data_IF_625362699984
#
_entry.id   IF_625362699984
#
_cell.length_a   1.000
_cell.length_b   1.000
_cell.length_c   1.000
_cell.angle_alpha   90.00
_cell.angle_beta   90.00
_cell.angle_gamma   90.00
#
_symmetry.space_group_name_H-M   'P 1'
#
loop_
_entity.id
_entity.type
_entity.pdbx_description
1 polymer ?
#
# COMPACT_ATOMS: atom_id res chain seq x y z
N UNK A 1 15.53 7.82 45.94
CA UNK A 1 15.06 7.33 44.61
C UNK A 1 14.20 7.79 43.96
N UNK A 2 14.27 9.17 43.27
CA UNK A 2 12.93 9.89 42.52
C UNK A 2 12.39 8.50 41.80
N UNK A 3 11.22 8.89 41.76
CA UNK A 3 10.30 7.81 40.65
C UNK A 3 10.64 8.38 38.97
N UNK A 4 11.70 8.04 38.48
CA UNK A 4 11.69 8.48 36.95
C UNK A 4 10.55 9.11 36.01
N UNK A 5 10.35 10.69 35.95
CA UNK A 5 9.29 11.18 35.45
C UNK A 5 8.84 10.91 34.02
N UNK A 6 9.91 9.99 33.09
CA UNK A 6 9.05 9.00 32.20
C UNK A 6 8.84 8.22 31.85
N UNK A 7 8.37 7.17 33.08
CA UNK A 7 8.03 5.77 33.73
C UNK A 7 6.50 6.45 33.87
N UNK A 8 6.20 7.75 34.82
CA UNK A 8 5.16 7.88 34.75
C UNK A 8 3.99 8.36 33.52
N UNK A 9 4.89 8.97 32.36
CA UNK A 9 3.76 9.65 31.31
C UNK A 9 3.09 8.22 30.61
N UNK A 10 3.81 6.76 30.71
CA UNK A 10 3.43 5.96 29.76
C UNK A 10 2.46 5.01 30.32
N UNK A 11 2.20 5.40 32.16
CA UNK A 11 1.34 4.47 32.89
C UNK A 11 -0.30 5.06 32.62
N UNK A 12 0.26 6.77 32.52
CA UNK A 12 -0.71 7.69 32.29
C UNK A 12 -1.71 7.52 31.13
N UNK A 13 -1.48 7.33 30.01
CA UNK A 13 -2.07 7.10 28.80
C UNK A 13 -3.53 6.16 28.56
N UNK A 14 -3.66 5.26 29.57
CA UNK A 14 -5.24 4.40 29.58
C UNK A 14 -5.57 4.73 30.76
N UNK A 15 -6.19 5.46 31.35
CA UNK A 15 -7.64 5.41 32.06
C UNK A 15 -8.66 7.48 31.27
N UNK A 16 -8.85 6.57 30.44
CA UNK A 16 -9.97 7.44 29.99
C UNK A 16 -11.02 6.37 29.68
N UNK A 17 -12.32 7.10 30.49
CA UNK A 17 -13.27 6.09 30.31
C UNK A 17 -13.17 5.32 29.44
N UNK A 18 -13.57 3.75 29.75
CA UNK A 18 -14.20 2.80 28.18
C UNK A 18 -15.15 3.53 27.52
N UNK A 19 -16.22 4.07 27.62
CA UNK A 19 -17.56 4.62 27.34
C UNK A 19 -17.17 5.97 26.39
N UNK A 20 -15.90 6.53 26.23
CA UNK A 20 -15.65 7.62 25.82
C UNK A 20 -14.28 7.18 24.38
N UNK A 21 -14.23 5.78 24.53
CA UNK A 21 -13.54 5.55 23.46
C UNK A 21 -14.12 5.28 21.97
N UNK A 22 -14.04 5.38 20.74
CA UNK A 22 -14.51 4.90 19.66
C UNK A 22 -14.89 3.22 19.68
N UNK A 23 -16.02 3.25 19.03
CA UNK A 23 -16.58 1.67 19.10
C UNK A 23 -15.86 0.73 18.15
N UNK A 24 -15.08 0.99 17.67
CA UNK A 24 -14.26 0.20 16.60
C UNK A 24 -12.69 -0.07 17.78
N UNK A 25 -12.54 0.58 18.81
CA UNK A 25 -11.22 0.46 19.87
C UNK A 25 -12.37 -0.68 20.98
N UNK A 26 -13.33 -0.43 21.36
CA UNK A 26 -14.37 -1.31 22.67
C UNK A 26 -14.75 -2.37 22.00
N UNK A 27 -14.79 -2.51 20.62
CA UNK A 27 -15.29 -3.96 19.99
C UNK A 27 -13.76 -4.60 19.53
N UNK A 28 -12.46 -4.29 19.88
CA UNK A 28 -11.53 -5.50 19.70
C UNK A 28 -11.69 -6.35 20.59
N UNK A 29 -11.29 -7.43 19.72
CA UNK A 29 -11.17 -9.07 19.91
C UNK A 29 -10.66 -9.07 21.74
N UNK A 30 -10.93 -9.99 22.38
CA UNK A 30 -10.07 -10.51 23.64
C UNK A 30 -9.41 -11.43 23.50
N UNK A 31 -9.80 -12.27 22.55
CA UNK A 31 -9.23 -13.89 21.85
C UNK A 31 -8.85 -13.95 20.83
N UNK A 32 -8.39 -14.78 20.05
CA UNK A 32 -8.51 -14.91 18.74
C UNK A 32 -9.76 -15.74 18.44
N UNK A 33 -10.08 -16.48 19.43
CA UNK A 33 -11.73 -16.94 18.55
C UNK A 33 -13.10 -15.75 18.32
N UNK A 34 -12.88 -14.20 18.92
CA UNK A 34 -13.75 -13.16 19.01
C UNK A 34 -12.97 -12.59 17.23
N UNK A 35 -12.27 -12.85 16.62
CA UNK A 35 -11.50 -12.75 15.60
C UNK A 35 -12.29 -12.66 14.23
N UNK A 36 -13.29 -11.69 13.62
CA UNK A 36 -14.13 -12.37 12.37
C UNK A 36 -12.89 -12.17 11.40
N UNK A 37 -13.75 -12.97 10.20
CA UNK A 37 -12.20 -13.24 9.26
C UNK A 37 -10.86 -13.87 9.54
N UNK A 38 -10.09 -13.66 8.47
CA UNK A 38 -8.99 -14.68 8.73
C UNK A 38 -8.56 -16.21 9.05
N UNK A 39 -9.80 -16.56 9.02
CA UNK A 39 -9.94 -18.12 9.55
C UNK A 39 -9.10 -19.53 8.71
N UNK A 40 -8.34 -19.09 7.56
CA UNK A 40 -7.18 -19.19 7.09
C UNK A 40 -5.88 -19.22 8.24
N UNK A 41 -6.09 -18.02 8.47
CA UNK A 41 -4.81 -17.88 9.54
C UNK A 41 -4.90 -18.50 11.24
N UNK A 42 -6.06 -18.70 11.47
CA UNK A 42 -6.04 -19.19 12.72
C UNK A 42 -6.68 -20.13 13.19
N UNK A 43 -6.48 -21.21 12.20
CA UNK A 43 -6.47 -22.66 12.36
C UNK A 43 -5.29 -23.20 14.10
N UNK A 44 -6.26 -24.26 14.54
CA UNK A 44 -5.06 -24.72 15.24
C UNK A 44 -3.93 -25.28 14.97
N UNK A 45 -2.62 -24.86 15.60
CA UNK A 45 -1.31 -24.60 15.51
C UNK A 45 -1.00 -23.54 14.51
N UNK A 46 -2.04 -23.01 13.79
CA UNK A 46 -1.11 -21.55 13.26
C UNK A 46 -0.02 -20.75 13.64
N UNK A 47 1.00 -20.19 13.30
CA UNK A 47 1.83 -18.98 13.67
C UNK A 47 1.30 -17.99 14.76
N UNK A 48 0.33 -17.11 14.74
CA UNK A 48 -1.03 -16.63 15.23
C UNK A 48 -1.10 -17.13 16.39
N UNK A 49 -2.00 -18.33 16.11
CA UNK A 49 -2.18 -19.17 18.20
C UNK A 49 -0.84 -19.61 18.79
N UNK A 50 0.34 -20.31 17.85
CA UNK A 50 1.80 -19.81 19.16
C UNK A 50 1.78 -19.05 19.68
N UNK A 51 1.73 -17.70 18.71
CA UNK A 51 2.36 -16.17 19.24
C UNK A 51 1.42 -16.14 20.83
N UNK A 52 0.31 -16.31 20.80
CA UNK A 52 -0.71 -16.35 22.13
C UNK A 52 -0.34 -17.69 23.13
N UNK A 53 0.27 -18.14 22.89
CA UNK A 53 0.79 -19.21 24.08
C UNK A 53 0.02 -20.74 23.32
N UNK A 54 -0.39 -21.04 22.45
CA UNK A 54 -1.08 -22.35 22.27
C UNK A 54 -0.29 -22.98 21.58
N UNK A 55 -0.10 -24.27 21.86
CA UNK A 55 0.71 -25.04 21.65
C UNK A 55 2.50 -24.68 21.80
N UNK A 56 2.68 -24.12 23.16
CA UNK A 56 4.06 -23.48 23.57
C UNK A 56 5.02 -24.71 23.99
N UNK A 57 4.08 -25.77 23.95
CA UNK A 57 5.38 -27.14 24.35
C UNK A 57 5.98 -27.47 23.34
N UNK A 58 6.29 -27.64 22.07
CA UNK A 58 7.14 -27.82 21.08
C UNK A 58 8.44 -27.56 21.21
N UNK A 59 9.37 -27.75 20.38
CA UNK A 59 11.21 -27.55 20.39
C UNK A 59 11.15 -26.32 19.21
N UNK A 60 9.66 -25.90 18.47
CA UNK A 60 10.18 -24.93 17.62
C UNK A 60 9.25 -23.11 18.22
N UNK A 61 10.45 -22.39 18.46
CA UNK A 61 9.84 -21.35 18.96
C UNK A 61 9.01 -20.57 18.37
N UNK A 62 8.57 -19.23 18.66
CA UNK A 62 7.67 -18.16 18.31
C UNK A 62 8.66 -17.43 17.56
N UNK A 63 8.24 -17.39 15.97
CA UNK A 63 8.40 -17.08 15.02
C UNK A 63 8.24 -15.41 14.63
N UNK A 64 8.99 -14.78 14.31
CA UNK A 64 8.56 -13.04 13.61
C UNK A 64 7.82 -13.46 12.95
N UNK A 65 6.93 -12.43 12.57
CA UNK A 65 5.72 -12.12 11.51
C UNK A 65 5.45 -10.97 10.95
N UNK A 66 5.13 -10.95 9.68
CA UNK A 66 4.88 -9.66 9.09
C UNK A 66 3.27 -10.18 8.38
N UNK A 67 2.67 -9.04 9.08
CA UNK A 67 0.89 -9.00 8.88
C UNK A 67 0.87 -7.80 7.35
N UNK A 68 0.48 -8.48 6.57
CA UNK A 68 0.31 -7.98 5.14
C UNK A 68 -1.04 -7.81 4.52
N UNK A 69 -1.72 -6.54 4.33
CA UNK A 69 -3.21 -6.38 3.67
C UNK A 69 -3.38 -4.99 3.66
N UNK A 70 -4.57 -4.92 2.74
CA UNK A 70 -5.44 -3.52 3.07
C UNK A 70 -5.64 -2.84 4.64
N UNK A 71 -6.16 -1.76 4.60
CA UNK A 71 -6.32 -0.79 5.61
C UNK A 71 -7.96 -1.95 6.40
N UNK A 72 -7.98 -1.76 7.94
CA UNK A 72 -9.15 -2.23 8.06
C UNK A 72 -9.46 -3.06 8.71
N UNK A 73 -8.83 -4.45 7.72
CA UNK A 73 -8.68 -5.81 7.78
C UNK A 73 -8.65 -6.75 9.25
N UNK A 74 -8.17 -5.88 10.35
CA UNK A 74 -7.65 -6.41 11.42
C UNK A 74 -6.06 -6.71 11.96
N UNK A 75 -5.08 -6.27 11.67
CA UNK A 75 -3.34 -6.15 11.41
C UNK A 75 -3.14 -5.55 12.93
N UNK A 76 -3.56 -4.57 13.04
CA UNK A 76 -3.46 -4.08 14.64
C UNK A 76 -4.31 -4.48 15.61
N UNK A 77 -5.75 -5.46 15.25
CA UNK A 77 -6.55 -5.92 16.25
C UNK A 77 -5.77 -7.03 16.32
N UNK A 78 -5.18 -8.00 15.35
CA UNK A 78 -4.39 -9.20 15.68
C UNK A 78 -3.19 -9.02 16.66
N UNK A 79 -2.53 -8.12 16.15
CA UNK A 79 -1.15 -7.82 17.01
C UNK A 79 -1.89 -7.47 18.70
N UNK A 80 -2.76 -6.72 18.74
CA UNK A 80 -3.53 -6.74 20.34
C UNK A 80 -3.77 -7.38 20.78
N UNK A 81 -4.71 -8.53 19.81
CA UNK A 81 -4.73 -9.68 20.88
C UNK A 81 -3.64 -10.47 20.97
N UNK A 82 -2.38 -10.47 20.24
CA UNK A 82 -1.10 -11.46 20.70
C UNK A 82 -0.70 -10.67 22.03
N UNK A 83 -0.78 -8.83 22.31
CA UNK A 83 -0.57 -8.11 23.81
C UNK A 83 -1.35 -8.93 24.67
N UNK A 84 -2.32 -9.08 24.49
CA UNK A 84 -3.01 -9.44 25.47
C UNK A 84 -3.34 -10.66 26.34
N UNK A 85 -3.02 -11.55 24.68
CA UNK A 85 -2.51 -13.05 25.44
C UNK A 85 -1.24 -14.10 26.07
N UNK A 86 -0.74 -12.99 25.93
CA UNK A 86 0.48 -13.09 26.18
C UNK A 86 1.48 -13.05 27.84
N UNK A 87 1.91 -13.77 28.71
CA UNK A 87 2.83 -13.33 29.38
C UNK A 87 3.96 -12.55 29.23
N UNK A 88 3.79 -11.94 28.09
CA UNK A 88 5.64 -11.76 27.49
C UNK A 88 5.72 -10.38 27.70
N UNK A 89 6.93 -9.48 27.72
CA UNK A 89 6.89 -7.97 27.79
C UNK A 89 6.16 -7.35 26.14
N UNK A 90 5.12 -7.22 26.05
CA UNK A 90 5.01 -6.24 24.69
C UNK A 90 4.98 -4.75 24.38
N UNK A 91 5.53 -4.58 23.14
CA UNK A 91 5.96 -3.36 23.20
C UNK A 91 5.56 -2.53 22.01
N UNK A 92 4.88 -1.61 21.85
CA UNK A 92 4.53 -1.19 20.58
C UNK A 92 5.02 0.43 20.00
N UNK A 93 5.62 -0.02 18.78
CA UNK A 93 5.86 1.44 17.84
C UNK A 93 5.32 1.18 16.78
N UNK A 94 5.08 2.85 16.75
CA UNK A 94 4.29 3.72 14.54
C UNK A 94 5.88 3.74 13.93
N UNK A 95 6.01 2.68 12.83
CA UNK A 95 7.05 3.22 11.66
C UNK A 95 7.01 5.09 11.82
N UNK A 96 5.69 5.32 11.70
CA UNK A 96 5.44 7.09 11.09
C UNK A 96 5.91 7.99 12.35
N UNK A 97 6.30 7.83 13.84
CA UNK A 97 6.52 8.43 14.70
C UNK A 97 8.18 8.03 15.48
N UNK A 98 8.20 6.67 15.51
CA UNK A 98 9.77 6.12 15.82
C UNK A 98 10.96 6.47 14.66
N UNK A 99 12.16 7.07 15.52
CA UNK A 99 13.32 7.32 14.63
C UNK A 99 13.69 5.78 15.12
N UNK A 100 15.01 6.02 14.48
CA UNK A 100 16.29 4.84 15.27
C UNK A 100 16.75 5.32 16.35
N UNK A 101 16.36 5.79 17.19
CA UNK A 101 16.91 5.86 18.89
C UNK A 101 15.77 5.40 19.41
N UNK A 102 14.55 5.18 19.23
CA UNK A 102 13.28 4.56 19.94
C UNK A 102 13.67 3.32 19.85
N UNK A 103 13.93 2.47 18.19
CA UNK A 103 13.77 1.51 18.02
C UNK A 103 14.83 0.55 18.71
N UNK A 104 16.51 1.18 18.84
CA UNK A 104 17.22 0.82 19.27
C UNK A 104 17.18 0.81 21.13
N UNK A 105 16.68 1.85 21.61
CA UNK A 105 16.17 1.83 22.95
C UNK A 105 14.97 0.22 23.90
N UNK A 106 14.12 0.36 22.27
CA UNK A 106 13.33 -0.99 22.90
C UNK A 106 14.43 -2.35 22.73
N UNK A 107 15.40 -2.55 21.77
CA UNK A 107 15.95 -3.22 21.69
C UNK A 107 16.73 -3.63 22.77
N UNK A 108 17.35 -2.31 23.69
CA UNK A 108 18.31 -2.77 24.50
C UNK A 108 17.79 -3.24 26.02
N UNK A 109 16.29 -2.29 25.73
CA UNK A 109 15.67 -2.83 26.77
C UNK A 109 14.90 -4.56 26.93
N UNK A 110 15.13 -4.67 25.53
CA UNK A 110 14.36 -6.36 25.05
C UNK A 110 15.79 -7.43 25.82
N UNK A 111 17.04 -6.88 25.23
CA UNK A 111 17.99 -7.61 25.69
C UNK A 111 18.43 -7.47 27.48
N UNK A 112 18.26 -6.43 27.76
CA UNK A 112 17.91 -6.75 29.53
C UNK A 112 17.09 -7.70 30.12
N UNK A 113 16.23 -7.08 29.47
CA UNK A 113 14.54 -7.97 30.00
C UNK A 113 15.56 -9.94 29.74
N UNK A 114 15.87 -10.63 28.71
CA UNK A 114 16.14 -11.54 28.20
C UNK A 114 17.32 -12.21 29.61
N UNK A 115 18.11 -11.31 30.02
CA UNK A 115 18.92 -11.72 29.88
C UNK A 115 19.00 -12.11 31.66
N UNK A 116 18.32 -10.84 32.25
CA UNK A 116 18.10 -10.89 33.85
C UNK A 116 16.53 -11.52 33.93
N UNK A 117 15.87 -11.61 33.34
CA UNK A 117 14.15 -11.99 34.13
C UNK A 117 13.64 -13.37 33.02
N UNK A 118 14.82 -13.57 32.13
CA UNK A 118 14.50 -14.83 31.33
C UNK A 118 12.40 -14.22 31.23
N UNK A 119 12.52 -13.23 30.93
CA UNK A 119 11.00 -12.40 29.84
C UNK A 119 11.27 -11.86 28.51
N UNK A 120 10.82 -12.83 27.76
CA UNK A 120 10.52 -12.89 26.25
C UNK A 120 9.94 -11.24 25.64
N UNK A 121 10.11 -11.12 24.79
CA UNK A 121 9.79 -9.41 24.17
C UNK A 121 9.07 -9.70 22.85
N UNK A 122 7.74 -9.12 22.89
CA UNK A 122 7.02 -9.10 21.38
C UNK A 122 7.30 -7.94 21.66
N UNK A 123 7.59 -6.80 19.92
CA UNK A 123 7.91 -6.22 19.31
C UNK A 123 6.71 -6.31 18.21
N UNK A 124 5.71 -5.36 18.18
CA UNK A 124 4.53 -4.59 17.41
C UNK A 124 5.00 -3.30 16.46
N UNK A 125 5.46 -3.30 15.29
CA UNK A 125 5.71 -2.36 14.68
C UNK A 125 4.75 -1.94 13.56
N UNK A 126 3.82 -1.14 13.37
CA UNK A 126 3.09 -0.57 12.64
C UNK A 126 3.00 0.25 11.34
N UNK A 127 2.87 -0.11 10.32
CA UNK A 127 3.79 0.55 8.91
C UNK A 127 5.00 0.67 8.78
N UNK A 128 5.36 -0.97 8.68
CA UNK A 128 6.87 -1.01 8.38
C UNK A 128 7.39 -0.38 7.62
N UNK A 129 6.84 -0.38 6.12
CA UNK A 129 6.65 0.06 4.72
C UNK A 129 7.18 1.53 4.81
N UNK A 130 7.25 2.70 6.49
CA UNK A 130 7.44 4.08 6.51
C UNK A 130 9.04 4.24 6.74
N UNK A 131 9.42 2.69 7.73
CA UNK A 131 10.83 2.76 8.19
C UNK A 131 11.72 2.77 6.77
N UNK A 132 12.34 3.86 6.64
CA UNK A 132 13.74 3.46 6.34
C UNK A 132 14.72 2.49 6.14
N UNK A 133 15.10 2.04 5.06
CA UNK A 133 16.42 0.45 5.03
C UNK A 133 17.28 0.65 6.08
N UNK A 134 17.84 1.43 6.80
CA UNK A 134 18.69 1.78 7.78
C UNK A 134 18.09 1.23 9.37
N UNK A 135 16.62 1.77 9.20
CA UNK A 135 15.71 1.64 10.19
C UNK A 135 15.61 -0.19 10.66
N UNK A 136 15.02 -0.17 9.35
CA UNK A 136 15.01 -1.88 8.98
C UNK A 136 16.40 -2.48 9.61
N UNK A 137 17.25 -2.42 8.77
CA UNK A 137 18.57 -3.37 9.20
C UNK A 137 18.68 -2.90 10.64
N UNK A 138 18.50 -1.92 11.43
CA UNK A 138 18.30 -1.62 13.28
C UNK A 138 18.22 -3.34 14.06
N UNK A 139 16.96 -3.39 13.57
CA UNK A 139 15.85 -4.69 13.92
C UNK A 139 16.42 -6.13 13.74
N UNK A 140 17.59 -6.30 12.97
CA UNK A 140 17.93 -7.33 12.14
C UNK A 140 18.54 -8.13 13.60
N UNK A 141 19.83 -7.81 14.37
CA UNK A 141 20.14 -8.19 15.38
C UNK A 141 19.12 -8.57 16.21
N UNK A 142 18.07 -7.71 16.84
CA UNK A 142 17.33 -7.98 17.79
C UNK A 142 16.45 -9.59 17.01
N UNK A 143 15.95 -9.37 16.04
CA UNK A 143 15.25 -10.35 15.28
C UNK A 143 16.10 -12.10 15.27
N UNK A 144 17.42 -11.60 14.77
CA UNK A 144 18.39 -13.00 14.89
C UNK A 144 18.61 -13.85 16.01
N UNK A 145 18.52 -12.60 17.13
CA UNK A 145 19.46 -13.38 18.43
C UNK A 145 18.04 -13.45 19.49
N UNK A 146 17.26 -13.22 19.03
CA UNK A 146 15.67 -13.10 19.38
C UNK A 146 15.31 -12.61 20.95
N UNK A 147 16.21 -11.33 20.69
CA UNK A 147 15.68 -10.43 21.92
C UNK A 147 14.49 -10.35 21.72
N UNK A 148 14.03 -9.88 20.46
CA UNK A 148 12.05 -9.52 20.30
C UNK A 148 11.57 -10.73 19.79
N UNK A 149 10.96 -11.41 19.63
CA UNK A 149 9.62 -11.71 18.41
C UNK A 149 9.29 -10.42 17.64
N UNK A 150 9.25 -10.04 16.29
CA UNK A 150 8.52 -9.20 16.14
C UNK A 150 7.35 -9.30 15.23
N UNK A 151 5.96 -8.59 15.46
CA UNK A 151 5.04 -8.61 14.89
C UNK A 151 5.12 -7.65 13.74
N UNK A 152 5.29 -7.39 12.44
CA UNK A 152 4.95 -6.11 11.82
C UNK A 152 3.94 -5.70 11.01
N UNK A 153 3.25 -4.84 10.61
CA UNK A 153 2.21 -4.83 10.25
C UNK A 153 2.58 -4.12 8.70
N UNK A 154 1.70 -3.93 7.83
CA UNK A 154 2.08 -2.88 6.71
C UNK A 154 0.61 -3.57 5.63
N UNK A 155 0.43 -2.29 4.75
CA UNK A 155 -0.60 -1.83 3.90
C UNK A 155 0.21 -2.14 3.12
N UNK A 156 1.53 -2.12 2.58
CA UNK A 156 2.07 -2.01 1.09
C UNK A 156 2.49 -2.95 0.73
N UNK A 157 3.20 -3.93 -0.67
CA UNK A 157 3.62 -5.07 -0.59
C UNK A 157 5.07 -5.15 0.16
N UNK A 158 4.85 -6.42 1.00
CA UNK A 158 6.44 -6.46 1.53
C UNK A 158 7.66 -6.79 0.98
N UNK A 159 7.38 -7.52 -0.51
CA UNK A 159 8.66 -7.57 -1.32
C UNK A 159 9.13 -6.46 -2.06
N UNK A 160 8.45 -5.20 -1.68
CA UNK A 160 9.36 -4.56 -1.88
C UNK A 160 9.61 -2.91 -1.20
N UNK A 161 8.49 -3.13 -0.13
CA UNK A 161 9.40 -2.14 0.95
C UNK A 161 9.78 -2.98 2.07
N UNK A 162 10.33 -4.01 2.48
CA UNK A 162 10.60 -4.68 3.68
C UNK A 162 11.76 -5.33 2.75
N UNK A 163 12.94 -4.72 3.78
CA UNK A 163 14.26 -5.53 3.13
C UNK A 163 14.40 -7.13 3.34
N UNK A 164 15.08 -8.24 2.35
CA UNK A 164 15.25 -8.57 2.14
C UNK A 164 15.54 -9.66 3.54
N UNK A 165 16.60 -9.35 3.93
CA UNK A 165 17.22 -10.48 5.24
C UNK A 165 16.31 -10.18 6.55
N UNK A 166 14.95 -8.95 6.39
CA UNK A 166 14.11 -8.79 7.62
C UNK A 166 12.77 -10.21 6.90
N UNK A 167 12.39 -9.82 6.20
CA UNK A 167 11.70 -11.31 5.37
C UNK A 167 11.87 -12.53 5.62
N UNK A 168 13.76 -12.80 5.36
CA UNK A 168 13.84 -14.32 5.48
C UNK A 168 13.85 -14.88 6.73
N UNK A 169 13.99 -13.81 8.00
CA UNK A 169 13.39 -14.20 9.05
C UNK A 169 12.16 -14.31 9.91
N UNK A 170 11.25 -13.94 8.64
CA UNK A 170 9.94 -13.60 9.28
C UNK A 170 8.41 -14.68 8.19
N UNK A 171 8.01 -14.89 9.42
CA UNK A 171 6.68 -15.54 8.48
C UNK A 171 5.67 -14.54 7.96
N UNK A 172 5.48 -14.15 6.74
CA UNK A 172 4.64 -13.58 5.70
C UNK A 172 3.02 -14.05 6.21
N UNK A 173 2.75 -13.42 6.51
CA UNK A 173 0.97 -13.52 7.01
C UNK A 173 -0.15 -12.53 5.55
N UNK A 174 -1.16 -12.90 4.65
CA UNK A 174 -1.41 -12.53 3.97
C UNK A 174 -3.03 -11.92 4.98
N UNK A 175 -3.49 -11.22 5.10
CA UNK A 175 -4.74 -10.94 5.09
C UNK A 175 -6.02 -11.03 4.22
N UNK A 176 -6.95 -11.13 4.25
CA UNK A 176 -7.97 -10.63 3.04
C UNK A 176 -8.86 -9.74 3.85
N UNK A 177 -9.50 -9.27 2.29
CA UNK A 177 -10.83 -8.56 2.94
C UNK A 177 -12.04 -9.09 3.80
N UNK A 178 -12.40 -8.54 4.55
CA UNK A 178 -13.29 -9.04 5.23
C UNK A 178 -14.72 -9.43 4.30
N UNK A 179 -15.57 -10.51 4.64
CA UNK A 179 -16.52 -10.69 3.61
C UNK A 179 -17.96 -9.91 4.68
N UNK A 180 -19.27 -9.76 3.60
CA UNK A 180 -20.36 -9.06 4.36
C UNK A 180 -20.55 -9.90 5.39
N UNK A 181 -20.67 -11.13 5.59
CA UNK A 181 -20.95 -12.08 6.55
C UNK A 181 -20.05 -11.91 7.80
N UNK A 182 -19.05 -11.81 7.71
CA UNK A 182 -17.97 -11.18 8.57
C UNK A 182 -18.27 -10.22 9.09
N UNK A 183 -18.69 -8.89 8.04
CA UNK A 183 -18.91 -7.63 8.76
C UNK A 183 -20.38 -8.10 8.97
N UNK A 184 -21.16 -8.33 8.88
CA UNK A 184 -22.74 -8.67 9.69
C UNK A 184 -22.61 -9.32 11.21
N UNK A 185 -21.82 -10.50 11.18
CA UNK A 185 -21.35 -10.90 12.56
C UNK A 185 -20.95 -9.97 13.01
N UNK A 186 -20.09 -9.12 13.18
CA UNK A 186 -19.14 -7.70 13.74
C UNK A 186 -19.74 -7.05 13.99
N UNK A 187 -21.19 -6.39 13.07
CA UNK A 187 -21.93 -5.28 13.63
C UNK A 187 -23.07 -5.76 14.59
N UNK A 188 -23.51 -7.05 14.41
CA UNK A 188 -24.70 -7.75 15.57
C UNK A 188 -23.92 -7.90 16.77
N UNK A 189 -22.41 -8.24 16.81
CA UNK A 189 -22.23 -8.09 18.11
C UNK A 189 -21.80 -6.84 18.50
N UNK A 190 -21.90 -5.84 17.54
CA UNK A 190 -21.33 -4.31 18.29
C UNK A 190 -22.92 -3.95 18.72
N UNK A 191 -23.69 -4.19 18.08
CA UNK A 191 -25.29 -3.99 19.00
C UNK A 191 -25.62 -4.32 20.25
N UNK A 192 -25.14 -5.63 20.17
CA UNK A 192 -25.73 -6.47 21.49
C UNK A 192 -24.61 -6.36 22.62
N UNK A 193 -23.40 -6.65 22.71
CA UNK A 193 -22.45 -6.75 23.50
C UNK A 193 -22.79 -5.43 24.50
N UNK A 194 -22.11 -5.39 25.75
CA UNK A 194 -22.41 -4.51 26.61
C UNK A 194 -20.89 -3.09 26.33
N UNK A 195 -19.97 -3.86 25.84
CA UNK A 195 -19.04 -3.21 25.14
C UNK A 195 -18.89 -2.49 23.61
N UNK A 196 -20.34 -2.82 23.19
CA UNK A 196 -20.96 -2.29 22.22
C UNK A 196 -21.64 -1.60 22.51
N UNK A 197 -23.11 -1.72 21.74
CA UNK A 197 -23.76 -0.54 21.74
C UNK A 197 -25.28 -1.12 22.63
N UNK A 198 -24.91 -2.12 23.81
CA UNK A 198 -25.58 -2.76 24.80
C UNK A 198 -27.21 -2.74 24.26
N UNK A 199 -27.40 -3.00 22.94
CA UNK A 199 -28.69 -3.22 22.80
C UNK A 199 -29.65 -1.87 22.63
N UNK A 200 -28.94 -0.58 22.58
CA UNK A 200 -29.67 0.78 23.15
C UNK A 200 -30.24 1.14 21.27
N UNK A 201 -29.78 0.40 20.41
CA UNK A 201 -30.63 0.53 18.89
C UNK A 201 -30.27 -0.77 18.44
N UNK A 202 -31.21 -0.86 17.30
CA UNK A 202 -31.42 -1.73 16.35
C UNK A 202 -31.15 -1.46 15.34
N UNK A 203 -30.55 -2.09 13.84
CA UNK A 203 -30.26 -1.95 12.64
C UNK A 203 -31.48 -2.90 12.07
N UNK A 204 -32.16 -1.98 11.21
CA UNK A 204 -32.68 -2.48 9.95
C UNK A 204 -32.15 -3.33 8.84
N UNK A 205 -32.56 -4.56 7.59
CA UNK A 205 -31.89 -5.11 6.94
C UNK A 205 -31.27 -4.12 5.87
N UNK A 206 -31.93 -2.99 5.63
CA UNK A 206 -31.63 -2.11 4.69
C UNK A 206 -30.37 -1.26 5.00
N UNK A 207 -30.39 -0.81 6.00
CA UNK A 207 -29.67 0.26 7.18
C UNK A 207 -28.36 -0.91 7.10
N UNK A 208 -28.33 -1.95 7.29
CA UNK A 208 -27.48 -2.90 7.48
C UNK A 208 -26.95 -3.20 6.32
N UNK A 209 -27.23 -3.60 5.22
CA UNK A 209 -27.08 -3.48 3.59
C UNK A 209 -26.10 -2.42 3.13
N UNK A 210 -26.66 -0.76 3.71
CA UNK A 210 -26.12 0.05 3.32
C UNK A 210 -24.97 0.39 3.76
N UNK A 211 -24.50 -0.25 5.30
CA UNK A 211 -23.53 -0.14 6.52
C UNK A 211 -22.41 -1.27 5.54
N UNK A 212 -22.58 -2.59 4.96
CA UNK A 212 -22.27 -3.30 4.22
C UNK A 212 -21.35 -2.67 3.03
N UNK A 213 -22.60 -1.89 2.05
CA UNK A 213 -21.85 -1.58 0.88
C UNK A 213 -20.54 -0.34 1.08
N UNK A 214 -20.69 0.57 2.19
CA UNK A 214 -19.71 1.29 2.85
C UNK A 214 -18.14 0.97 3.29
N UNK A 215 -18.58 -0.36 3.97
CA UNK A 215 -17.50 -0.77 4.69
C UNK A 215 -16.28 -1.95 3.53
N UNK A 216 -17.01 -2.34 2.50
CA UNK A 216 -16.34 -2.23 2.00
C UNK A 216 -15.46 -3.73 2.29
N UNK A 217 -15.35 -4.67 2.97
CA UNK A 217 -14.85 -5.14 3.57
C UNK A 217 -14.06 -4.99 5.14
N UNK A 218 -13.73 -3.59 5.41
CA UNK A 218 -13.39 -2.80 6.20
C UNK A 218 -13.88 -2.99 7.92
N UNK A 219 -13.60 -3.30 8.57
CA UNK A 219 -14.35 -3.44 10.12
C UNK A 219 -14.08 -2.01 10.62
N UNK A 220 -13.10 -1.51 10.25
CA UNK A 220 -12.80 -0.36 11.28
C UNK A 220 -13.94 0.90 10.03
N UNK A 221 -14.38 0.96 9.09
CA UNK A 221 -15.26 1.65 8.52
C UNK A 221 -16.16 1.40 8.93
N UNK A 222 -16.97 -0.15 8.80
CA UNK A 222 -18.61 0.27 9.45
C UNK A 222 -18.94 -0.05 10.91
N UNK A 223 -17.85 -0.12 11.72
CA UNK A 223 -18.03 0.21 13.36
C UNK A 223 -18.23 1.60 13.43
N UNK A 224 -17.34 2.69 12.43
CA UNK A 224 -17.47 3.74 12.64
C UNK A 224 -18.55 4.70 12.34
N UNK A 225 -19.10 3.42 11.15
CA UNK A 225 -20.28 4.32 10.46
C UNK A 225 -21.47 3.69 11.11
N UNK A 226 -21.82 2.55 11.77
CA UNK A 226 -22.25 2.07 12.69
C UNK A 226 -22.41 2.87 14.49
N UNK A 227 -21.23 3.60 14.78
CA UNK A 227 -21.42 4.53 15.81
C UNK A 227 -22.20 5.57 15.83
N UNK A 228 -21.29 6.62 14.68
CA UNK A 228 -22.28 7.91 14.14
C UNK A 228 -23.46 7.49 13.70
N UNK A 229 -24.58 6.91 13.38
CA UNK A 229 -25.73 5.79 13.10
C UNK A 229 -26.47 5.97 13.98
N UNK A 230 -25.79 5.06 15.18
CA UNK A 230 -26.07 5.01 16.70
C UNK A 230 -26.15 5.75 17.31
N UNK A 231 -25.29 7.00 17.69
CA UNK A 231 -24.95 8.40 18.20
C UNK A 231 -26.21 9.50 17.52
N UNK A 232 -26.63 9.56 16.49
CA UNK A 232 -27.45 10.15 15.58
C UNK A 232 -29.35 9.72 16.12
N UNK A 233 -29.13 8.69 16.16
CA UNK A 233 -30.76 7.64 16.11
C UNK A 233 -30.67 8.02 18.09
N UNK A 234 -30.23 8.10 18.58
CA UNK A 234 -29.81 8.00 20.24
C UNK A 234 -30.36 9.42 20.31
N UNK A 235 -29.57 10.62 19.41
CA UNK A 235 -29.65 12.08 19.83
C UNK A 235 -30.72 12.54 19.59
N UNK A 236 -31.84 11.54 18.22
CA UNK A 236 -33.05 12.10 18.04
C UNK A 236 -34.01 11.26 19.31
N UNK A 237 -33.91 10.58 20.07
CA UNK A 237 -34.70 9.82 20.81
C UNK A 237 -35.30 8.34 19.67
N UNK A 238 -34.23 7.97 18.59
CA UNK A 238 -34.88 6.95 18.37
C UNK A 238 -34.02 5.49 18.77
N UNK A 239 -34.65 4.75 18.94
CA UNK A 239 -34.61 3.00 18.83
C UNK A 239 -33.71 2.04 17.65
N UNK A 240 -33.71 2.86 16.38
CA UNK A 240 -33.70 2.23 15.53
C UNK A 240 -32.57 2.90 14.43
N UNK A 241 -31.37 2.74 13.59
CA UNK A 241 -30.92 3.62 12.93
C UNK A 241 -31.25 3.78 11.20
N UNK A 242 -32.19 4.07 11.29
CA UNK A 242 -32.68 4.30 9.94
C UNK A 242 -31.86 4.73 8.73
N UNK A 243 -32.06 3.95 7.26
CA UNK A 243 -31.01 4.10 6.43
C UNK A 243 -30.94 5.69 6.27
N UNK A 244 -31.73 6.72 6.12
CA UNK A 244 -31.94 8.14 6.62
C UNK A 244 -31.19 8.75 7.66
N UNK A 245 -31.42 8.19 8.90
CA UNK A 245 -30.24 8.28 9.91
C UNK A 245 -29.06 8.23 9.71
N UNK A 246 -28.90 7.04 9.25
CA UNK A 246 -27.64 6.30 8.90
C UNK A 246 -26.43 7.14 7.22
N UNK A 247 -27.33 7.32 6.77
CA UNK A 247 -26.57 8.68 5.70
C UNK A 247 -26.43 10.10 6.07
N UNK A 248 -27.25 10.67 6.43
CA UNK A 248 -27.34 12.03 7.44
C UNK A 248 -25.89 11.82 8.30
N UNK A 249 -25.73 10.59 9.29
CA UNK A 249 -24.85 10.71 10.29
C UNK A 249 -23.15 10.02 9.57
N UNK A 250 -23.57 9.75 8.38
CA UNK A 250 -22.24 9.14 7.89
C UNK A 250 -21.59 9.93 6.72
N UNK A 251 -22.50 10.96 5.95
CA UNK A 251 -22.26 11.87 5.43
C UNK A 251 -21.47 13.26 6.52
N UNK A 252 -21.95 13.50 7.82
CA UNK A 252 -21.35 14.33 8.98
C UNK A 252 -19.53 13.42 9.46
N UNK A 253 -19.81 12.34 9.27
CA UNK A 253 -18.84 11.51 9.91
C UNK A 253 -17.63 11.06 9.03
N UNK A 254 -17.31 10.96 8.10
CA UNK A 254 -16.95 11.09 6.29
C UNK A 254 -16.26 12.61 6.69
N UNK A 255 -16.49 13.31 6.84
CA UNK A 255 -16.05 15.23 7.23
C UNK A 255 -14.98 14.48 8.04
N UNK A 256 -15.29 14.15 9.32
CA UNK A 256 -14.68 14.07 10.40
C UNK A 256 -13.07 12.98 10.57
N UNK A 257 -13.70 11.98 9.43
CA UNK A 257 -12.76 10.45 8.89
C UNK A 257 -11.80 10.94 8.05
N UNK A 258 -12.76 11.94 7.44
CA UNK A 258 -11.53 11.68 6.34
C UNK A 258 -10.03 12.43 6.07
N UNK A 259 -9.75 12.52 7.63
CA UNK A 259 -8.42 12.92 8.47
C UNK A 259 -7.61 11.54 8.44
N UNK A 260 -8.09 10.77 8.15
CA UNK A 260 -7.31 9.41 8.61
C UNK A 260 -7.62 8.36 7.21
N UNK A 261 -8.43 8.21 6.20
CA UNK A 261 -8.05 7.52 4.95
C UNK A 261 -8.47 6.12 4.77
N UNK A 262 -9.63 6.24 3.81
CA UNK A 262 -10.35 5.44 2.93
C UNK A 262 -11.01 6.03 2.12
N UNK A 263 -11.61 7.04 1.71
CA UNK A 263 -12.56 7.79 0.71
C UNK A 263 -11.07 8.39 -0.10
N UNK A 264 -10.19 8.26 0.12
CA UNK A 264 -9.11 8.83 -0.50
C UNK A 264 -8.86 8.38 -1.57
N UNK A 265 -8.52 7.16 -1.94
CA UNK A 265 -8.62 6.10 -2.81
C UNK A 265 -9.51 6.41 -3.93
N UNK A 266 -10.93 6.01 -3.45
CA UNK A 266 -11.63 6.01 -4.63
C UNK A 266 -11.57 7.80 -5.17
N UNK A 267 -11.47 8.53 -3.96
CA UNK A 267 -11.40 10.21 -4.89
C UNK A 267 -9.92 10.32 -6.16
N UNK A 268 -8.71 9.74 -5.32
CA UNK A 268 -7.65 9.67 -6.52
C UNK A 268 -7.99 9.27 -7.88
N UNK A 269 -8.73 8.16 -7.54
CA UNK A 269 -9.30 7.09 -8.65
C UNK A 269 -10.25 7.87 -9.80
N UNK A 270 -10.72 8.23 -8.83
CA UNK A 270 -12.34 9.12 -9.55
C UNK A 270 -11.36 10.10 -10.37
N UNK A 271 -10.21 11.07 -9.91
CA UNK A 271 -9.42 11.94 -10.58
C UNK A 271 -8.96 11.41 -11.68
N UNK A 272 -8.05 10.35 -11.40
CA UNK A 272 -7.12 9.68 -12.45
C UNK A 272 -8.21 9.26 -13.79
N UNK A 273 -8.96 8.73 -13.36
CA UNK A 273 -10.63 8.03 -14.43
C UNK A 273 -10.93 9.16 -15.11
N UNK A 274 -11.50 10.20 -14.57
CA UNK A 274 -11.66 11.48 -15.21
C UNK A 274 -10.52 12.11 -15.99
N UNK A 275 -9.12 12.24 -15.41
CA UNK A 275 -8.69 12.73 -16.61
C UNK A 275 -7.86 11.58 -17.75
N UNK A 276 -8.54 10.15 -17.27
CA UNK A 276 -7.82 9.40 -18.30
C UNK A 276 -9.12 9.46 -19.88
N UNK A 277 -10.37 9.63 -19.03
CA UNK A 277 -11.77 10.19 -19.51
C UNK A 277 -11.96 11.36 -20.67
N UNK A 278 -10.86 12.41 -20.09
CA UNK A 278 -10.66 13.59 -20.91
C UNK A 278 -11.64 14.55 -20.61
N UNK A 279 -12.28 14.33 -19.26
CA UNK A 279 -13.58 14.79 -18.67
C UNK A 279 -12.39 15.98 -17.59
N UNK A 280 -12.14 17.38 -18.16
CA UNK A 280 -11.53 18.64 -16.92
C UNK A 280 -12.72 18.85 -16.18
N UNK A 281 -13.69 19.15 -15.93
CA UNK A 281 -14.67 19.41 -15.08
C UNK A 281 -14.83 18.19 -14.10
N UNK A 282 -14.95 17.08 -14.38
CA UNK A 282 -14.94 16.05 -13.12
C UNK A 282 -13.43 16.21 -12.23
N UNK A 283 -12.48 15.86 -13.46
CA UNK A 283 -10.65 15.71 -13.19
C UNK A 283 -11.00 17.15 -11.55
N UNK A 284 -11.22 17.95 -12.29
CA UNK A 284 -10.82 20.03 -11.54
C UNK A 284 -11.79 19.35 -9.65
N UNK A 285 -13.23 19.12 -10.01
CA UNK A 285 -14.19 18.24 -9.17
C UNK A 285 -13.67 17.81 -8.06
N UNK A 286 -12.75 16.54 -8.93
CA UNK A 286 -11.96 15.52 -7.58
C UNK A 286 -10.94 16.26 -6.79
N UNK A 287 -10.35 16.58 -7.80
CA UNK A 287 -8.84 17.37 -7.39
C UNK A 287 -9.43 18.36 -5.70
N UNK A 288 -10.72 19.20 -6.55
CA UNK A 288 -10.88 20.32 -4.83
C UNK A 288 -11.56 19.34 -3.90
N UNK A 289 -11.96 18.23 -4.38
CA UNK A 289 -12.86 16.70 -3.29
C UNK A 289 -11.23 16.74 -2.46
N UNK A 290 -10.50 16.45 -2.96
CA UNK A 290 -8.69 16.16 -2.43
C UNK A 290 -8.40 17.37 -1.75
N UNK A 291 -8.25 18.39 -2.32
CA UNK A 291 -7.44 19.60 -1.53
C UNK A 291 -8.19 20.23 -0.12
N UNK A 292 -10.01 20.17 -0.79
CA UNK A 292 -10.77 20.37 0.80
C UNK A 292 -10.92 19.06 2.05
N UNK A 293 -10.67 17.70 1.29
CA UNK A 293 -10.45 17.00 2.53
C UNK A 293 -8.84 17.01 2.99
N UNK A 294 -7.81 17.78 2.48
CA UNK A 294 -6.55 17.83 3.55
C UNK A 294 -5.86 16.76 2.99
N UNK A 295 -5.86 16.55 1.69
CA UNK A 295 -4.65 15.59 1.37
C UNK A 295 -3.43 15.78 0.93
N UNK A 296 -2.47 15.08 1.45
CA UNK A 296 -1.07 15.47 1.07
C UNK A 296 -0.78 16.21 -0.56
N UNK A 297 -0.35 17.19 -1.21
CA UNK A 297 -0.34 17.89 -2.36
C UNK A 297 0.97 17.04 -3.03
N UNK A 298 1.85 16.38 -2.25
CA UNK A 298 2.72 15.19 -3.51
C UNK A 298 1.79 14.13 -3.25
N UNK A 299 0.86 13.25 -2.75
CA UNK A 299 0.07 12.42 -3.02
C UNK A 299 -0.17 12.43 -4.36
N UNK A 300 -1.19 13.54 -4.49
CA UNK A 300 -1.92 14.46 -5.35
C UNK A 300 -1.13 14.44 -7.10
N UNK A 301 -0.08 15.04 -6.66
CA UNK A 301 1.31 15.34 -7.57
C UNK A 301 2.10 14.14 -8.29
N UNK A 302 2.41 12.57 -7.46
CA UNK A 302 2.50 11.36 -7.27
C UNK A 302 1.29 10.80 -8.78
N UNK A 303 -0.02 11.14 -8.43
CA UNK A 303 -0.87 10.45 -9.29
C UNK A 303 -0.86 11.00 -10.40
N UNK A 304 -0.91 12.26 -10.86
CA UNK A 304 -0.34 12.90 -11.69
C UNK A 304 0.41 12.51 -12.88
N UNK A 305 1.88 12.39 -12.15
CA UNK A 305 2.62 11.89 -12.55
C UNK A 305 2.84 10.48 -13.46
N UNK A 306 2.10 9.73 -12.67
CA UNK A 306 1.79 8.15 -13.34
C UNK A 306 0.55 8.59 -14.19
N UNK A 307 0.07 8.95 -14.23
CA UNK A 307 -1.15 9.26 -15.11
C UNK A 307 -0.52 10.10 -16.52
N UNK A 308 0.30 10.68 -16.69
CA UNK A 308 0.98 11.64 -17.57
C UNK A 308 1.61 10.53 -18.12
N UNK A 309 2.55 9.26 -17.89
CA UNK A 309 2.71 8.16 -18.15
C UNK A 309 2.26 6.79 -19.16
N UNK A 310 1.07 6.65 -17.78
CA UNK A 310 0.08 5.56 -17.87
C UNK A 310 -0.93 5.88 -19.09
N UNK A 311 -1.37 6.97 -18.69
CA UNK A 311 -2.93 7.55 -19.53
C UNK A 311 -2.71 8.04 -20.97
N UNK A 312 -1.25 9.12 -20.89
CA UNK A 312 -1.15 9.89 -22.36
C UNK A 312 -0.01 9.45 -22.92
N UNK A 313 1.44 9.23 -22.40
CA UNK A 313 2.35 8.61 -22.68
C UNK A 313 2.62 9.40 -23.50
N UNK A 314 3.51 8.84 -24.87
CA UNK A 314 4.12 9.31 -25.79
C UNK A 314 2.53 9.84 -27.00
N UNK A 315 1.79 10.24 -26.82
CA UNK A 315 0.60 10.86 -27.35
C UNK A 315 0.80 12.40 -27.01
N UNK A 316 1.32 12.83 -26.26
CA UNK A 316 2.05 13.78 -25.43
C UNK A 316 3.10 13.79 -24.37
N UNK A 317 4.41 13.62 -25.28
CA UNK A 317 5.36 13.79 -24.50
C UNK A 317 6.25 14.74 -23.61
N UNK A 318 5.28 16.18 -23.59
CA UNK A 318 5.12 17.16 -22.75
C UNK A 318 4.20 16.99 -21.31
N UNK A 319 3.69 15.83 -21.63
CA UNK A 319 2.66 15.61 -20.29
C UNK A 319 3.51 15.13 -18.86
N UNK A 320 4.44 14.30 -18.50
CA UNK A 320 5.24 13.82 -17.89
C UNK A 320 5.99 15.04 -17.32
N UNK A 321 6.93 15.77 -17.96
CA UNK A 321 7.55 17.14 -17.96
C UNK A 321 6.52 17.86 -17.44
N UNK A 322 5.20 18.33 -17.70
CA UNK A 322 4.31 19.60 -17.10
C UNK A 322 4.28 18.67 -15.43
N UNK A 323 3.76 17.21 -15.32
CA UNK A 323 3.46 16.66 -14.01
C UNK A 323 4.75 16.32 -12.87
N UNK A 324 5.95 16.80 -13.68
CA UNK A 324 7.48 16.50 -12.91
C UNK A 324 7.28 17.99 -11.75
N UNK A 325 7.39 18.79 -13.15
CA UNK A 325 7.13 20.53 -12.65
C UNK A 325 5.95 20.93 -11.90
N UNK A 326 5.24 20.57 -11.93
CA UNK A 326 3.93 20.87 -10.95
C UNK A 326 4.29 20.09 -9.69
N UNK A 327 5.10 18.80 -9.53
CA UNK A 327 5.38 18.18 -8.49
C UNK A 327 6.18 18.99 -7.57
N UNK A 328 7.25 19.34 -8.46
CA UNK A 328 8.54 20.29 -7.78
C UNK A 328 7.75 21.50 -7.42
N UNK A 329 7.24 22.05 -7.94
CA UNK A 329 6.39 23.27 -7.34
C UNK A 329 6.00 23.18 -6.32
N UNK A 330 4.69 21.90 -6.37
CA UNK A 330 4.05 21.57 -4.85
C UNK A 330 5.05 21.15 -3.59
N UNK A 331 6.16 20.52 -3.91
CA UNK A 331 7.45 20.67 -2.48
C UNK A 331 7.95 21.92 -2.14
N UNK A 332 7.56 22.97 -2.88
CA UNK A 332 8.28 24.17 -2.51
C UNK A 332 7.43 25.19 -2.18
N UNK A 333 5.91 25.10 -2.75
CA UNK A 333 4.85 26.02 -2.23
C UNK A 333 4.21 25.85 -1.56
N UNK A 334 3.35 25.03 -0.86
CA UNK A 334 2.76 24.00 0.19
C UNK A 334 1.33 24.51 -0.66
N UNK A 335 0.21 24.54 0.50
CA UNK A 335 -0.96 24.66 0.12
C UNK A 335 -1.58 25.81 0.98
N UNK A 336 -1.67 27.11 1.10
CA UNK A 336 -3.39 26.85 -0.72
C UNK A 336 -2.18 27.05 -1.71
N UNK A 337 -1.22 27.59 -2.32
CA UNK A 337 -0.61 28.44 -3.56
C UNK A 337 -0.52 26.80 -4.22
N UNK A 338 -0.23 25.48 -3.75
CA UNK A 338 0.15 24.63 -4.61
C UNK A 338 -1.25 23.91 -5.14
N UNK A 339 -2.44 24.50 -4.54
CA UNK A 339 -3.94 23.91 -5.74
C UNK A 339 -3.79 24.71 -7.34
N UNK A 340 -2.64 25.83 -7.50
CA UNK A 340 -3.20 26.01 -8.77
C UNK A 340 -2.22 25.63 -9.60
N UNK A 341 -1.09 24.64 -8.92
CA UNK A 341 -0.19 24.00 -9.86
C UNK A 341 -0.23 22.74 -10.09
N UNK A 342 -1.34 22.39 -9.11
CA UNK A 342 -2.10 21.02 -9.51
C UNK A 342 -2.93 21.04 -9.81
N UNK A 343 -3.72 21.88 -10.00
CA UNK A 343 -5.25 21.98 -11.07
C UNK A 343 -4.43 22.87 -12.80
N UNK A 344 -3.08 23.14 -12.69
CA UNK A 344 -2.69 23.79 -14.10
C UNK A 344 -2.44 22.19 -14.81
N UNK A 345 -1.27 21.32 -13.73
CA UNK A 345 -1.33 19.82 -14.21
C UNK A 345 -2.49 19.08 -14.61
N UNK A 346 -3.14 19.38 -13.90
CA UNK A 346 -4.91 18.38 -13.84
C UNK A 346 -5.56 18.61 -15.80
N UNK A 347 -5.68 19.84 -16.02
CA UNK A 347 -6.02 20.51 -16.77
C UNK A 347 -5.16 20.03 -18.25
N UNK A 348 -3.65 20.19 -18.26
CA UNK A 348 -3.42 20.04 -19.12
C UNK A 348 -3.33 18.19 -19.77
N UNK A 349 -3.14 17.80 -18.70
CA UNK A 349 -3.03 16.06 -18.77
C UNK A 349 -4.60 15.64 -18.95
N UNK A 350 -5.92 16.11 -18.38
CA UNK A 350 -6.82 15.85 -19.35
C UNK A 350 -7.37 15.97 -20.27
N UNK A 351 -6.86 17.40 -20.92
CA UNK A 351 -7.08 17.56 -22.40
C UNK A 351 -6.09 16.84 -23.25
N UNK A 352 -4.75 16.44 -22.67
CA UNK A 352 -3.94 15.95 -23.50
C UNK A 352 -4.27 14.37 -24.25
N UNK A 353 -4.19 14.38 -25.89
CA UNK A 353 -4.10 13.07 -26.65
C UNK A 353 -3.53 11.78 -25.45
N UNK A 354 -4.70 10.88 -25.81
CA UNK A 354 -4.01 10.07 -24.83
C UNK A 354 -3.62 8.40 -25.77
N UNK A 355 -2.72 7.90 -24.66
CA UNK A 355 -2.17 6.54 -25.20
C UNK A 355 -1.51 5.59 -23.90
N UNK A 356 -2.03 4.33 -23.96
CA UNK A 356 -1.83 3.90 -23.03
C UNK A 356 -0.51 2.23 -23.28
N UNK A 357 0.06 2.81 -24.51
CA UNK A 357 0.79 2.12 -25.45
C UNK A 357 2.26 2.01 -24.34
N UNK A 358 3.00 2.92 -23.98
CA UNK A 358 4.26 2.50 -22.91
C UNK A 358 3.49 1.82 -21.37
N UNK A 359 2.31 1.73 -21.32
CA UNK A 359 2.21 0.97 -20.32
C UNK A 359 1.81 -0.71 -21.07
N UNK A 360 0.80 -0.41 -21.84
CA UNK A 360 0.90 -2.26 -22.37
C UNK A 360 2.44 -2.73 -23.31
N UNK A 361 3.06 -1.91 -23.72
CA UNK A 361 4.68 -2.53 -24.11
C UNK A 361 5.30 -2.90 -22.94
N UNK A 362 5.31 -2.52 -21.84
CA UNK A 362 6.24 -2.71 -20.79
C UNK A 362 5.59 -4.06 -20.13
N UNK A 363 4.46 -3.97 -19.89
CA UNK A 363 3.68 -5.02 -19.38
C UNK A 363 4.00 -6.01 -19.95
N UNK A 364 3.55 -6.15 -21.06
CA UNK A 364 3.71 -7.20 -22.67
C UNK A 364 5.49 -7.87 -22.07
N UNK A 365 6.14 -7.05 -22.07
CA UNK A 365 7.94 -7.09 -22.11
C UNK A 365 7.62 -8.12 -20.61
N UNK A 366 7.46 -7.82 -19.71
CA UNK A 366 7.61 -7.96 -18.41
C UNK A 366 7.05 -9.63 -18.21
N UNK A 367 5.80 -9.93 -19.24
CA UNK A 367 5.02 -11.29 -18.72
C UNK A 367 5.90 -12.17 -19.62
N UNK A 368 6.51 -11.54 -20.89
CA UNK A 368 7.21 -12.76 -21.28
C UNK A 368 8.56 -13.42 -20.66
N UNK A 369 9.02 -12.25 -19.42
CA UNK A 369 10.44 -12.27 -19.20
C UNK A 369 9.83 -13.49 -17.90
N UNK A 370 8.53 -13.32 -17.16
CA UNK A 370 7.82 -14.20 -16.28
C UNK A 370 7.53 -15.28 -16.83
N UNK A 371 6.95 -15.65 -17.97
CA UNK A 371 6.88 -16.83 -18.53
C UNK A 371 8.13 -17.77 -19.25
N UNK A 372 9.75 -17.20 -18.82
CA UNK A 372 10.80 -17.89 -19.13
C UNK A 372 11.22 -17.35 -20.54
N UNK A 373 10.90 -16.25 -21.12
CA UNK A 373 11.13 -15.88 -22.42
C UNK A 373 11.94 -14.77 -22.35
N UNK A 374 12.96 -14.78 -21.55
CA UNK A 374 14.08 -14.01 -21.19
C UNK A 374 15.43 -14.19 -21.94
N UNK A 375 15.67 -15.63 -22.39
CA UNK A 375 16.73 -15.70 -23.59
C UNK A 375 17.97 -15.44 -22.80
N UNK A 376 18.83 -15.45 -23.95
CA UNK A 376 20.47 -15.27 -23.21
C UNK A 376 21.01 -13.68 -24.34
N UNK A 377 21.44 -12.76 -23.84
CA UNK A 377 21.84 -11.82 -24.69
C UNK A 377 22.26 -12.34 -25.83
N UNK A 378 22.46 -11.56 -27.27
CA UNK A 378 23.35 -12.42 -28.39
C UNK A 378 24.98 -11.90 -27.96
N UNK A 379 25.18 -12.73 -28.96
CA UNK A 379 27.12 -12.30 -28.31
C UNK A 379 27.27 -11.39 -28.82
N UNK A 380 27.21 -10.70 -30.05
CA UNK A 380 27.90 -9.54 -30.40
C UNK A 380 26.90 -8.23 -29.81
N UNK A 381 26.14 -8.27 -28.95
CA UNK A 381 25.56 -7.27 -27.90
C UNK A 381 26.39 -7.48 -26.85
N UNK A 382 26.76 -8.37 -26.35
CA UNK A 382 27.79 -8.67 -24.69
C UNK A 382 28.67 -7.63 -25.11
N UNK A 383 29.12 -7.14 -23.38
CA UNK A 383 30.53 -6.72 -23.05
C UNK A 383 31.61 -7.02 -23.66
N UNK A 384 32.16 -6.23 -24.43
CA UNK A 384 33.65 -6.87 -25.09
C UNK A 384 35.09 -5.72 -24.11
N UNK A 385 34.79 -4.96 -23.55
CA UNK A 385 36.02 -4.44 -23.24
C UNK A 385 36.53 -5.31 -22.03
N UNK A 386 36.22 -6.74 -21.62
CA UNK A 386 36.88 -7.02 -20.34
C UNK A 386 37.82 -8.38 -21.02
N UNK A 387 38.90 -8.48 -20.46
CA UNK A 387 40.06 -9.50 -21.23
C UNK A 387 39.84 -10.41 -21.13
N UNK A 388 39.68 -11.11 -22.41
CA UNK A 388 39.31 -12.46 -22.54
C UNK A 388 37.68 -12.42 -23.56
N UNK A 389 37.37 -11.51 -23.40
CA UNK A 389 35.70 -11.44 -23.98
C UNK A 389 36.06 -11.66 -25.46
N UNK A 390 37.10 -11.60 -26.42
CA UNK A 390 37.24 -11.94 -27.97
C UNK A 390 37.24 -13.42 -28.26
N UNK A 391 37.76 -14.32 -27.43
CA UNK A 391 37.62 -15.13 -27.03
C UNK A 391 36.55 -16.12 -26.83
N UNK A 392 35.38 -15.34 -26.18
CA UNK A 392 34.23 -15.81 -25.63
C UNK A 392 33.26 -15.70 -26.83
N UNK A 393 33.80 -14.98 -27.45
CA UNK A 393 32.95 -14.15 -29.05
C UNK A 393 31.98 -13.12 -28.60
N UNK A 394 32.72 -12.71 -27.81
CA UNK A 394 31.61 -11.17 -27.32
C UNK A 394 32.05 -10.04 -28.25
N UNK A 395 31.40 -8.88 -28.03
CA UNK A 395 31.09 -7.88 -29.12
C UNK A 395 31.49 -8.43 -30.76
N UNK A 396 32.35 -9.17 -31.08
CA UNK A 396 32.21 -9.58 -32.17
C UNK A 396 31.41 -9.79 -33.29
N UNK A 397 31.47 -8.98 -34.53
CA UNK A 397 30.61 -8.90 -35.09
C UNK A 397 29.18 -7.44 -34.85
N UNK A 398 29.38 -7.07 -33.64
CA UNK A 398 28.45 -5.92 -33.69
C UNK A 398 28.16 -5.12 -34.31
N UNK A 399 27.63 -4.48 -35.44
CA UNK A 399 27.78 -3.59 -36.31
C UNK A 399 27.18 -2.35 -35.39
N UNK A 400 28.07 -1.11 -34.93
CA UNK A 400 27.89 0.38 -34.41
C UNK A 400 26.82 1.19 -35.39
N UNK A 401 25.63 1.45 -34.94
CA UNK A 401 24.61 2.29 -35.32
C UNK A 401 24.90 3.27 -36.63
N UNK A 402 26.27 4.31 -35.63
CA UNK A 402 26.66 5.38 -36.03
C UNK A 402 27.51 5.42 -37.64
N UNK A 403 28.53 4.09 -37.48
CA UNK A 403 29.15 3.63 -38.71
C UNK A 403 28.28 3.14 -40.22
N UNK A 404 27.01 3.17 -40.12
CA UNK A 404 26.22 2.86 -41.11
C UNK A 404 24.82 3.66 -41.62
N UNK A 405 24.67 3.97 -43.18
CA UNK A 405 23.69 4.77 -43.43
C UNK A 405 22.40 5.17 -42.74
N UNK A 406 21.60 6.19 -42.52
CA UNK A 406 20.81 6.11 -41.68
C UNK A 406 20.76 5.81 -40.49
N UNK A 407 21.85 5.66 -39.39
CA UNK A 407 22.18 5.05 -38.05
C UNK A 407 21.07 4.26 -37.56
N UNK A 408 21.03 3.14 -38.54
CA UNK A 408 20.33 2.10 -38.48
C UNK A 408 20.77 0.87 -38.49
N UNK A 409 21.21 0.20 -37.73
CA UNK A 409 22.08 -1.19 -37.82
C UNK A 409 20.89 -2.26 -38.10
N UNK A 410 21.25 -2.74 -39.38
CA UNK A 410 20.37 -4.14 -39.41
C UNK A 410 21.26 -5.79 -39.15
N UNK A 411 20.69 -5.50 -37.81
CA UNK A 411 21.16 -6.86 -36.81
C UNK A 411 20.32 -7.18 -35.65
N UNK A 412 20.45 -8.47 -35.22
CA UNK A 412 19.39 -8.85 -34.33
C UNK A 412 19.53 -8.29 -33.00
N UNK A 413 18.66 -7.60 -32.82
CA UNK A 413 18.91 -7.09 -31.01
C UNK A 413 18.31 -8.39 -30.19
N UNK A 414 17.16 -8.73 -30.41
CA UNK A 414 16.27 -9.55 -29.62
C UNK A 414 17.27 -11.20 -29.46
N UNK A 415 16.97 -11.44 -28.25
CA UNK A 415 17.37 -12.65 -27.98
C UNK A 415 16.17 -13.89 -28.68
N UNK A 416 16.98 -15.23 -29.64
CA UNK A 416 16.60 -16.14 -30.69
C UNK A 416 14.60 -15.78 -29.83
N UNK A 417 14.48 -16.43 -28.70
CA UNK A 417 13.00 -16.52 -28.26
C UNK A 417 12.01 -15.62 -28.39
N UNK A 418 12.35 -14.32 -28.10
CA UNK A 418 11.53 -13.13 -28.77
C UNK A 418 12.16 -12.74 -30.34
N UNK A 419 12.40 -12.66 -30.98
CA UNK A 419 13.21 -12.94 -32.66
C UNK A 419 11.94 -12.16 -32.83
N UNK A 420 11.92 -10.70 -33.60
CA UNK A 420 10.84 -10.77 -34.04
C UNK A 420 9.24 -10.09 -33.23
N UNK A 421 9.51 -10.05 -32.57
CA UNK A 421 8.08 -9.45 -31.27
C UNK A 421 8.07 -8.52 -31.19
N UNK A 422 6.67 -8.18 -31.66
CA UNK A 422 6.28 -6.62 -31.34
C UNK A 422 5.48 -6.32 -29.68
N UNK A 423 6.79 -5.42 -29.16
CA UNK A 423 6.22 -4.99 -27.62
C UNK A 423 5.36 -3.32 -28.09
N UNK A 424 5.67 -2.35 -28.60
CA UNK A 424 5.33 -1.15 -28.87
C UNK A 424 4.37 -0.89 -29.92
N UNK A 425 3.30 -1.14 -29.94
CA UNK A 425 2.25 -0.73 -31.02
C UNK A 425 1.67 1.15 -30.34
N UNK A 426 2.39 1.93 -31.43
CA UNK A 426 2.01 2.85 -31.25
C UNK A 426 0.68 3.55 -31.98
N UNK A 427 -0.21 4.49 -31.15
CA UNK A 427 -1.44 5.07 -31.87
C UNK A 427 -0.84 5.95 -33.11
N UNK A 428 -1.78 6.12 -33.60
CA UNK A 428 -2.01 7.72 -34.26
C UNK A 428 -2.58 9.03 -33.05
N UNK A 429 -2.85 8.77 -32.25
CA UNK A 429 -3.07 9.87 -31.43
C UNK A 429 -1.49 11.20 -31.19
N UNK A 430 -1.99 12.62 -31.10
CA UNK A 430 -1.19 13.42 -31.13
C UNK A 430 0.11 12.99 -31.42
N UNK A 431 1.67 13.57 -30.65
CA UNK A 431 3.03 13.01 -31.52
C UNK A 431 2.85 11.68 -31.98
N UNK A 432 2.31 10.74 -31.19
CA UNK A 432 2.30 9.06 -31.13
C UNK A 432 2.15 8.80 -32.70
N UNK A 433 1.45 9.44 -33.48
CA UNK A 433 1.51 9.53 -35.02
C UNK A 433 3.26 9.46 -35.75
N UNK A 434 3.57 10.42 -35.27
CA UNK A 434 5.18 10.47 -35.72
C UNK A 434 6.07 9.46 -35.49
N UNK A 435 5.38 8.69 -34.10
CA UNK A 435 6.03 7.63 -33.85
C UNK A 435 6.00 6.44 -34.40
N UNK A 436 4.96 5.80 -34.49
CA UNK A 436 4.08 5.30 -35.53
C UNK A 436 5.16 5.12 -36.68
N UNK A 437 5.41 6.10 -37.52
CA UNK A 437 5.60 6.53 -39.21
C UNK A 437 7.08 6.24 -38.99
N UNK A 438 8.15 6.58 -38.26
CA UNK A 438 9.52 5.97 -37.30
C UNK A 438 9.58 4.53 -37.12
N UNK A 439 8.53 4.23 -36.24
CA UNK A 439 9.27 2.65 -35.78
C UNK A 439 9.11 2.05 -37.10
N UNK A 440 7.69 2.20 -37.87
CA UNK A 440 7.71 1.13 -39.09
C UNK A 440 8.76 1.42 -40.22
N UNK A 441 9.34 2.36 -40.28
CA UNK A 441 10.64 2.58 -41.11
C UNK A 441 12.18 2.00 -40.33
N UNK A 442 12.51 2.05 -39.06
CA UNK A 442 13.09 1.43 -38.02
C UNK A 442 13.08 -0.09 -38.44
N UNK A 443 12.27 -0.83 -38.50
CA UNK A 443 11.69 -1.75 -38.45
C UNK A 443 11.59 -2.73 -39.76
N UNK A 444 11.12 -1.78 -41.22
CA UNK A 444 11.92 -1.87 -41.95
C UNK A 444 13.25 -2.17 -42.26
N UNK A 445 13.86 -1.36 -41.92
CA UNK A 445 15.05 -1.17 -41.99
C UNK A 445 15.99 -2.16 -41.58
N UNK A 446 15.47 -2.59 -39.66
CA UNK A 446 16.13 -3.60 -38.95
C UNK A 446 16.10 -5.09 -39.82
N UNK A 447 14.93 -5.46 -40.72
CA UNK A 447 14.62 -6.39 -41.52
C UNK A 447 15.25 -6.78 -42.43
N UNK A 448 16.44 -6.10 -43.07
CA UNK A 448 16.92 -5.80 -44.17
C UNK A 448 16.70 -5.69 -45.41
N UNK A 449 15.48 -4.76 -46.05
CA UNK A 449 14.35 -5.19 -46.58
C UNK A 449 14.12 -3.67 -47.41
N UNK A 450 15.14 -2.53 -46.96
CA UNK A 450 15.42 -1.37 -47.76
C UNK A 450 16.17 -1.81 -48.65
N UNK A 451 15.67 -1.80 -50.31
CA UNK A 451 16.63 -1.86 -51.31
C UNK A 451 16.54 -0.65 -51.93
N UNK A 452 17.39 0.30 -51.61
CA UNK A 452 17.78 1.71 -51.98
C UNK A 452 17.86 2.82 -51.21
#
# INVERSE_FOLDING_TARGET
>A
MEPDLFTAAAEERQEKDPASSPLAVRMRPRTLDEVVGQQHLLKPGSPLRRLVGEGAGGPAGASSVILWGPPGIGKTTLAYVVSQATQKRFVELSAITAGVKEVRAVIEGARRAAGGYGKETVLFLDEIHRFSKAQQDSLLPAVENRWVTLIAATTENPYFSIISPLLSRSLLLTLEPLTDDDLSALMRRALTEERGLAGAVTLPEDAEAHLLRIAGGDARRALTALEAGAGSAIAKGEDEITLRTLEEAVDRAAVRYDRDGDQHYDVASALIKSIRGSDVDAALHYLARMIEAGEDPRFIARRLMISASEDIGLADPTALPIAVAAAQAVAMIGFPEAALTLSHATIALALAPKSNTATTAIGAALADVRAGLAGSVPTHLRDGHYKGAAKLGHAVGYVYPHDVPGAIAAQQYAPDEIHGKRYYEPTRYGAEARYADVVEKVRERLRGTDRG
#
